data_IF_094502065679
#
_entry.id   IF_094502065679
#
_cell.length_a   1.000
_cell.length_b   1.000
_cell.length_c   1.000
_cell.angle_alpha   90.00
_cell.angle_beta   90.00
_cell.angle_gamma   90.00
#
_symmetry.space_group_name_H-M   'P 1'
#
loop_
_entity.id
_entity.type
_entity.pdbx_description
1 polymer ?
#
# COMPACT_ATOMS: atom_id res chain seq x y z
N UNK A 1 -6.46 -53.15 -64.33
CA UNK A 1 -4.80 -52.55 -64.09
C UNK A 1 -5.93 -51.45 -62.96
N UNK A 2 -5.28 -52.12 -61.39
CA UNK A 2 -5.90 -51.77 -60.30
C UNK A 2 -4.83 -50.23 -59.78
N UNK A 3 -4.87 -49.17 -59.71
CA UNK A 3 -3.97 -48.47 -58.71
C UNK A 3 -4.56 -48.39 -57.64
N UNK A 4 -4.21 -49.33 -56.60
CA UNK A 4 -3.92 -48.57 -55.48
C UNK A 4 -3.27 -47.49 -54.99
N UNK A 5 -3.91 -46.31 -54.41
CA UNK A 5 -3.40 -45.03 -54.09
C UNK A 5 -3.31 -45.03 -52.91
N UNK A 6 -1.80 -45.18 -51.84
CA UNK A 6 -1.87 -44.77 -50.54
C UNK A 6 -1.58 -43.40 -50.57
N UNK A 7 -2.38 -43.36 -49.59
CA UNK A 7 -2.37 -41.98 -48.63
C UNK A 7 -1.23 -41.57 -47.87
N UNK A 8 -0.66 -40.58 -47.67
CA UNK A 8 0.57 -40.93 -46.12
C UNK A 8 -0.51 -39.71 -45.03
N UNK A 9 0.11 -40.51 -43.76
CA UNK A 9 -0.52 -39.78 -42.47
C UNK A 9 0.65 -39.24 -42.22
N UNK A 10 0.05 -37.84 -42.17
CA UNK A 10 1.11 -36.90 -41.49
C UNK A 10 0.85 -36.97 -40.36
N UNK A 11 2.25 -37.04 -39.71
CA UNK A 11 2.33 -37.20 -38.26
C UNK A 11 2.66 -35.51 -37.72
N UNK A 12 1.43 -34.55 -37.25
CA UNK A 12 1.95 -33.43 -36.61
C UNK A 12 2.64 -33.27 -35.09
N UNK A 13 3.15 -33.04 -34.67
CA UNK A 13 4.14 -32.86 -33.74
C UNK A 13 3.10 -31.98 -32.33
N UNK A 14 2.34 -32.37 -31.47
CA UNK A 14 1.73 -32.11 -30.48
C UNK A 14 2.49 -31.21 -29.45
N UNK A 15 2.88 -29.98 -29.43
CA UNK A 15 4.07 -29.43 -28.68
C UNK A 15 3.19 -29.24 -27.55
N UNK A 16 3.30 -30.05 -26.13
CA UNK A 16 2.24 -29.11 -24.84
C UNK A 16 2.83 -28.06 -24.86
N UNK A 17 2.59 -26.93 -24.69
CA UNK A 17 2.70 -25.54 -24.34
C UNK A 17 2.09 -25.67 -22.33
N UNK A 18 3.31 -25.95 -21.87
CA UNK A 18 2.60 -25.79 -20.21
C UNK A 18 2.52 -24.43 -20.25
N UNK A 19 1.26 -23.86 -20.10
CA UNK A 19 0.97 -22.33 -19.19
C UNK A 19 1.01 -23.36 -17.91
N UNK A 20 2.32 -22.41 -17.09
CA UNK A 20 1.87 -22.22 -15.85
C UNK A 20 0.86 -21.42 -15.49
N UNK A 21 -0.23 -21.75 -14.62
CA UNK A 21 -1.25 -20.57 -14.32
C UNK A 21 -0.61 -19.44 -13.47
N UNK A 22 -0.49 -18.46 -13.75
CA UNK A 22 -0.44 -17.14 -12.31
C UNK A 22 -0.83 -17.37 -11.96
N UNK A 23 -0.59 -16.72 -10.24
CA UNK A 23 -0.97 -16.93 -9.54
C UNK A 23 -1.98 -15.27 -9.46
N UNK A 24 -3.10 -16.06 -8.92
CA UNK A 24 -4.21 -14.27 -8.69
C UNK A 24 -3.49 -13.60 -8.36
N UNK A 25 -3.01 -11.77 -9.25
CA UNK A 25 -3.27 -10.78 -7.97
C UNK A 25 -4.29 -10.65 -7.57
N UNK A 26 -3.97 -10.00 -5.99
CA UNK A 26 -5.56 -10.14 -5.52
C UNK A 26 -5.22 -8.50 -5.27
N UNK A 27 -6.71 -7.49 -5.02
CA UNK A 27 -6.57 -6.20 -5.02
C UNK A 27 -7.10 -5.74 -4.03
N UNK A 28 -7.02 -5.29 -2.76
CA UNK A 28 -6.94 -4.69 -1.67
C UNK A 28 -7.71 -3.11 -1.31
N UNK A 29 -8.38 -2.09 -1.58
CA UNK A 29 -8.61 -0.60 -1.54
C UNK A 29 -8.71 -0.44 0.19
N UNK A 30 -7.97 0.74 -0.16
CA UNK A 30 -7.79 1.27 1.50
C UNK A 30 -8.22 2.74 1.39
N UNK A 31 -10.26 2.66 1.94
CA UNK A 31 -10.67 3.26 1.65
C UNK A 31 -10.51 5.08 2.41
N UNK A 32 -10.23 4.25 3.76
CA UNK A 32 -9.91 5.70 4.83
C UNK A 32 -8.10 5.23 5.07
N UNK A 33 -7.32 6.45 5.30
CA UNK A 33 -6.12 6.65 6.05
C UNK A 33 -6.07 8.20 6.25
N UNK A 34 -5.50 8.09 7.53
CA UNK A 34 -5.42 9.07 8.05
C UNK A 34 -3.89 9.41 8.74
N UNK A 35 -3.18 10.86 8.35
CA UNK A 35 -1.83 10.42 9.12
C UNK A 35 -1.60 12.20 9.71
N UNK A 36 -1.35 12.09 11.06
CA UNK A 36 -1.29 13.31 11.52
C UNK A 36 0.66 13.22 12.22
N UNK A 37 1.54 13.87 11.87
CA UNK A 37 2.89 14.10 11.84
C UNK A 37 3.33 15.58 12.38
N UNK A 38 4.63 15.60 13.03
CA UNK A 38 5.34 17.16 13.12
C UNK A 38 5.69 16.96 11.85
N UNK A 39 5.60 18.45 10.85
CA UNK A 39 6.18 18.71 9.74
C UNK A 39 7.37 19.33 9.59
N UNK A 40 8.45 18.73 8.58
CA UNK A 40 9.94 20.10 8.04
C UNK A 40 9.16 21.67 8.80
N UNK A 41 8.01 21.59 7.87
CA UNK A 41 7.53 23.50 7.83
C UNK A 41 6.60 23.61 9.23
N UNK A 42 6.43 22.92 10.16
CA UNK A 42 5.43 22.96 11.20
C UNK A 42 6.07 23.66 12.96
N UNK A 43 5.58 23.55 13.66
CA UNK A 43 6.35 24.39 14.79
C UNK A 43 6.34 26.15 15.41
N UNK A 44 7.22 26.70 15.77
CA UNK A 44 7.66 27.69 16.02
C UNK A 44 8.44 28.18 14.96
N UNK A 45 8.72 29.36 14.44
CA UNK A 45 9.77 29.77 13.77
C UNK A 45 11.28 29.06 13.68
N UNK A 46 11.48 28.59 12.76
CA UNK A 46 12.73 27.86 12.65
C UNK A 46 12.60 25.65 12.91
N UNK A 47 11.47 25.50 12.98
CA UNK A 47 10.78 24.74 12.93
C UNK A 47 10.98 24.00 14.31
N UNK A 48 11.31 24.77 15.48
CA UNK A 48 11.27 24.20 16.89
C UNK A 48 9.66 24.28 17.35
N UNK A 49 10.05 22.85 17.79
CA UNK A 49 8.77 22.32 18.93
C UNK A 49 9.08 22.36 20.52
N UNK A 50 9.05 22.87 21.11
CA UNK A 50 9.01 22.96 22.60
C UNK A 50 8.51 21.58 23.49
N UNK A 51 8.90 20.94 23.85
CA UNK A 51 9.33 19.65 24.62
C UNK A 51 7.59 19.46 24.82
N UNK A 52 6.87 20.47 25.36
CA UNK A 52 5.53 20.21 26.06
C UNK A 52 4.51 19.57 24.59
N UNK A 53 5.17 20.36 23.44
CA UNK A 53 4.28 19.99 22.54
C UNK A 53 4.45 19.17 21.38
N UNK A 54 5.69 18.38 21.54
CA UNK A 54 6.32 17.05 21.08
C UNK A 54 5.11 16.00 20.70
N UNK A 55 4.81 15.55 20.16
CA UNK A 55 3.83 14.20 19.73
C UNK A 55 4.53 13.43 18.84
N UNK A 56 3.55 11.93 19.06
CA UNK A 56 4.09 10.90 18.07
C UNK A 56 3.31 11.10 16.47
N UNK A 57 4.26 10.79 15.64
CA UNK A 57 3.34 10.68 14.71
C UNK A 57 2.38 9.36 14.63
N UNK A 58 1.33 9.43 14.28
CA UNK A 58 0.19 8.63 13.67
C UNK A 58 -0.05 7.64 12.38
N UNK A 59 -0.37 7.04 12.43
CA UNK A 59 -1.00 6.25 10.85
C UNK A 59 -2.04 5.46 11.15
N UNK A 60 -3.40 6.03 10.55
CA UNK A 60 -4.18 5.09 10.94
C UNK A 60 -4.87 5.05 9.51
N UNK A 61 -5.50 3.56 9.07
CA UNK A 61 -6.12 3.14 8.16
C UNK A 61 -6.87 1.70 8.35
N UNK A 62 -7.49 1.43 7.02
CA UNK A 62 -8.52 0.08 7.59
C UNK A 62 -8.24 -0.15 5.63
N UNK A 63 -8.16 -1.53 6.17
CA UNK A 63 -8.02 -2.20 4.24
C UNK A 63 -8.98 -3.10 4.30
N UNK A 64 -9.56 -3.43 2.83
CA UNK A 64 -10.40 -3.22 2.48
C UNK A 64 -10.25 -4.95 1.82
N UNK A 65 -10.66 -6.21 2.76
CA UNK A 65 -10.62 -7.71 2.40
C UNK A 65 -11.64 -8.05 2.02
N UNK A 66 -11.69 -9.58 1.06
CA UNK A 66 -13.09 -9.87 0.40
C UNK A 66 -13.69 -10.72 1.76
N UNK A 67 -12.75 -10.42 3.03
CA UNK A 67 -13.66 -11.49 4.09
C UNK A 67 -13.69 -10.09 5.05
N UNK A 68 -13.60 -9.21 5.24
CA UNK A 68 -14.15 -8.12 6.20
C UNK A 68 -13.24 -6.95 6.12
N UNK A 69 -12.93 -5.84 6.73
CA UNK A 69 -12.24 -4.43 6.83
C UNK A 69 -11.00 -4.92 8.17
N UNK A 70 -10.38 -4.46 7.84
CA UNK A 70 -9.32 -4.65 8.84
C UNK A 70 -8.43 -3.44 8.93
N UNK A 71 -8.42 -2.68 10.66
CA UNK A 71 -8.06 -1.59 10.80
C UNK A 71 -6.68 -1.57 11.58
N UNK A 72 -5.95 -0.98 10.69
CA UNK A 72 -4.37 -0.98 10.98
C UNK A 72 -3.71 0.23 12.07
N UNK A 73 -3.15 0.49 13.06
CA UNK A 73 -2.71 1.83 13.29
C UNK A 73 -1.48 2.14 13.66
N UNK A 74 -0.38 2.60 13.87
CA UNK A 74 0.55 2.98 14.05
C UNK A 74 1.09 3.86 14.86
N UNK A 75 1.74 4.21 15.67
CA UNK A 75 2.85 5.90 16.44
C UNK A 75 4.18 5.35 16.56
N UNK A 76 4.69 6.40 16.62
CA UNK A 76 6.22 6.53 16.16
C UNK A 76 6.79 7.59 16.52
N UNK A 77 7.87 8.02 17.06
CA UNK A 77 8.56 9.15 17.53
C UNK A 77 9.20 10.10 16.06
N UNK A 78 8.74 11.46 16.44
CA UNK A 78 8.79 12.05 15.01
C UNK A 78 10.48 11.89 14.74
N UNK A 79 10.86 11.66 13.51
CA UNK A 79 12.12 11.43 12.76
C UNK A 79 12.92 10.31 12.68
N UNK A 80 12.01 9.08 14.07
CA UNK A 80 12.21 7.82 13.96
C UNK A 80 11.46 6.51 13.18
N UNK A 81 11.81 6.57 11.90
CA UNK A 81 10.85 5.71 11.34
C UNK A 81 10.77 4.66 11.88
N UNK A 82 9.71 3.72 12.64
CA UNK A 82 9.87 2.51 12.44
C UNK A 82 10.61 1.36 11.89
N UNK A 83 10.95 -0.06 12.64
CA UNK A 83 12.00 -1.10 11.58
C UNK A 83 11.37 -2.29 11.97
N UNK A 84 10.27 -2.21 13.06
CA UNK A 84 9.51 -2.97 13.94
C UNK A 84 7.90 -2.80 12.91
N UNK A 85 7.18 -4.28 12.29
CA UNK A 85 6.19 -4.00 11.96
C UNK A 85 5.43 -3.72 12.82
N UNK A 86 4.28 -3.20 12.34
CA UNK A 86 2.92 -2.59 12.74
C UNK A 86 2.03 -4.21 13.13
N UNK A 87 1.27 -4.25 14.00
CA UNK A 87 0.47 -5.29 13.84
C UNK A 87 -1.01 -4.71 13.73
N UNK A 88 -1.95 -5.17 13.19
CA UNK A 88 -3.59 -4.56 12.78
C UNK A 88 -4.29 -5.48 13.73
N UNK A 89 -6.01 -5.16 13.28
CA UNK A 89 -6.71 -6.09 14.16
C UNK A 89 -6.97 -6.99 13.49
N UNK A 90 -7.18 -8.21 14.16
CA UNK A 90 -7.13 -9.62 13.83
C UNK A 90 -7.73 -9.50 12.60
N UNK A 91 -7.56 -10.02 11.23
CA UNK A 91 -7.44 -10.48 9.99
C UNK A 91 -8.50 -11.27 10.05
N UNK A 92 -9.46 -11.68 8.56
CA UNK A 92 -10.73 -12.37 8.80
C UNK A 92 -9.96 -14.10 8.87
N UNK A 93 -10.47 -15.02 9.87
CA UNK A 93 -10.22 -16.19 9.75
C UNK A 93 -8.97 -16.41 10.83
N UNK A 94 -9.03 -15.29 11.93
CA UNK A 94 -7.75 -15.34 12.58
C UNK A 94 -6.09 -15.07 12.28
N UNK A 95 -6.46 -14.60 10.47
CA UNK A 95 -4.91 -14.44 10.08
C UNK A 95 -4.39 -12.79 10.71
N UNK A 96 -2.89 -13.31 11.10
CA UNK A 96 -2.20 -12.00 11.69
C UNK A 96 -2.36 -11.17 10.41
N UNK A 97 -2.66 -9.87 10.37
CA UNK A 97 -2.08 -8.59 9.64
C UNK A 97 -1.23 -7.48 9.99
N UNK A 98 -0.03 -7.81 9.22
CA UNK A 98 0.69 -6.43 9.86
C UNK A 98 1.29 -5.55 8.36
N UNK A 99 1.83 -4.23 8.96
CA UNK A 99 2.43 -3.61 8.36
C UNK A 99 4.04 -2.69 8.36
N UNK A 100 4.39 -2.33 7.66
CA UNK A 100 5.82 -1.71 7.44
C UNK A 100 5.70 -0.20 6.91
N UNK A 101 6.39 0.78 7.68
CA UNK A 101 6.72 2.22 6.91
C UNK A 101 8.01 1.68 6.86
N UNK A 102 8.38 2.22 5.14
CA UNK A 102 9.63 2.69 4.76
C UNK A 102 10.07 3.92 3.86
N UNK A 103 11.09 4.70 3.73
CA UNK A 103 11.35 5.82 2.84
C UNK A 103 11.02 5.02 1.14
N UNK A 104 10.40 6.15 0.69
CA UNK A 104 9.88 5.98 -0.46
C UNK A 104 10.40 5.15 -1.95
N UNK A 105 11.90 5.64 -1.55
CA UNK A 105 12.60 4.32 -2.47
C UNK A 105 13.31 3.38 -2.27
N UNK A 106 12.87 2.55 -1.12
CA UNK A 106 12.94 1.42 -0.36
C UNK A 106 11.72 0.41 -0.52
N UNK A 107 11.17 -0.07 -1.59
CA UNK A 107 10.01 -0.77 -1.44
C UNK A 107 10.26 -1.87 -0.51
N UNK A 108 9.10 -2.48 0.08
CA UNK A 108 9.35 -4.12 0.90
C UNK A 108 10.10 -4.86 0.44
N UNK A 109 11.77 -5.47 0.95
CA UNK A 109 12.39 -6.40 0.19
C UNK A 109 12.48 -7.48 0.97
N UNK A 110 10.96 -8.10 0.97
CA UNK A 110 11.28 -9.09 1.73
C UNK A 110 10.20 -10.38 1.25
N UNK A 111 11.01 -11.67 0.40
CA UNK A 111 9.78 -12.87 0.15
C UNK A 111 9.61 -13.65 1.01
N UNK A 112 8.64 -13.76 1.78
CA UNK A 112 8.06 -14.82 2.81
C UNK A 112 6.72 -15.27 1.92
N UNK A 113 6.17 -16.35 2.17
CA UNK A 113 4.87 -16.77 1.45
C UNK A 113 3.41 -16.26 2.34
N UNK A 114 4.15 -14.88 1.91
CA UNK A 114 3.32 -14.02 2.55
C UNK A 114 2.57 -12.73 1.37
N UNK A 115 1.60 -12.43 1.29
CA UNK A 115 0.40 -11.79 0.36
C UNK A 115 0.88 -10.65 0.61
N UNK A 116 2.39 -9.52 -0.18
CA UNK A 116 2.87 -8.54 -0.20
C UNK A 116 2.03 -7.65 -0.68
N UNK A 117 1.84 -6.20 -0.55
CA UNK A 117 1.01 -5.19 -1.17
C UNK A 117 1.82 -4.25 -1.00
N UNK A 118 2.45 -3.35 -1.88
CA UNK A 118 2.74 -1.80 -1.54
C UNK A 118 2.38 -1.30 -2.57
N UNK A 119 2.52 0.11 -2.22
CA UNK A 119 2.09 1.19 -2.81
C UNK A 119 2.88 3.09 -2.26
N UNK A 120 3.30 3.35 -3.18
CA UNK A 120 3.82 4.68 -3.24
C UNK A 120 2.60 5.62 -2.74
N UNK A 121 2.67 6.28 -1.48
CA UNK A 121 1.94 7.53 -1.15
C UNK A 121 2.65 9.01 -0.97
N UNK A 122 1.79 9.79 -2.64
CA UNK A 122 2.52 11.00 -2.44
C UNK A 122 0.80 11.99 -1.33
N UNK A 123 1.49 13.00 -1.49
CA UNK A 123 0.61 14.13 -0.83
C UNK A 123 0.62 15.54 -2.02
N UNK A 124 -0.76 16.41 -2.25
CA UNK A 124 -1.17 17.17 -2.58
C UNK A 124 -0.37 17.78 -4.19
N UNK A 125 -0.59 16.44 -4.77
CA UNK A 125 -0.41 16.75 -6.15
C UNK A 125 -1.49 16.50 -6.92
N UNK A 126 -2.50 17.51 -7.37
CA UNK A 126 -3.25 17.06 -8.26
C UNK A 126 -3.49 16.38 -9.69
N UNK A 127 -3.83 15.46 -9.98
CA UNK A 127 -3.41 14.64 -10.86
C UNK A 127 -2.26 13.91 -10.81
N UNK A 128 -1.85 13.89 -10.09
CA UNK A 128 -0.66 12.34 -10.04
C UNK A 128 -1.27 11.23 -9.61
N UNK A 129 -1.23 9.82 -10.21
CA UNK A 129 -1.71 8.85 -9.42
C UNK A 129 -1.37 8.36 -8.61
N UNK A 130 -0.49 8.94 -8.03
CA UNK A 130 0.00 8.32 -6.36
C UNK A 130 -0.67 9.41 -5.44
N UNK A 131 -1.27 10.20 -5.81
CA UNK A 131 -1.42 11.75 -5.02
C UNK A 131 -2.49 11.03 -4.01
N UNK A 132 -2.30 10.42 -3.51
CA UNK A 132 -3.66 9.70 -2.35
C UNK A 132 -3.98 10.90 -1.15
N UNK A 133 -2.99 12.08 -0.53
CA UNK A 133 -3.40 12.22 0.41
C UNK A 133 -3.64 13.81 -0.02
N UNK A 134 -4.81 14.41 0.74
CA UNK A 134 -4.49 15.88 1.26
C UNK A 134 -3.75 15.73 2.19
N UNK A 135 -2.93 16.65 2.82
CA UNK A 135 -2.31 16.91 3.50
C UNK A 135 -2.34 18.80 4.22
N UNK A 136 -3.22 18.92 5.30
CA UNK A 136 -3.08 20.79 5.68
C UNK A 136 -2.26 20.73 6.84
N UNK A 137 -1.29 22.22 7.09
CA UNK A 137 -0.79 22.18 7.89
C UNK A 137 -1.90 22.86 8.92
N UNK A 138 -1.84 22.64 10.43
CA UNK A 138 -2.59 23.20 11.27
C UNK A 138 -1.69 24.43 12.16
N UNK A 139 -2.74 24.66 13.39
CA UNK A 139 -1.42 25.90 13.86
C UNK A 139 -0.32 25.29 14.48
N UNK A 140 0.94 26.34 14.57
CA UNK A 140 1.95 26.01 15.12
C UNK A 140 2.82 24.53 15.25
N UNK A 141 1.75 24.47 16.98
CA UNK A 141 1.93 23.19 17.67
C UNK A 141 1.09 22.04 16.82
N UNK A 142 -0.01 22.12 15.86
CA UNK A 142 -0.61 20.91 15.78
C UNK A 142 0.26 20.10 14.72
N UNK A 143 0.84 20.70 13.81
CA UNK A 143 1.52 19.60 12.37
C UNK A 143 1.00 19.40 11.47
N UNK A 144 1.21 18.70 11.12
CA UNK A 144 0.36 18.09 9.92
C UNK A 144 -0.65 17.00 9.62
N UNK A 145 -1.67 17.48 9.09
CA UNK A 145 -2.32 16.54 9.13
C UNK A 145 -3.38 15.88 7.40
N UNK A 146 -3.15 15.06 7.31
CA UNK A 146 -3.18 14.26 5.79
C UNK A 146 -4.63 13.34 6.43
N UNK A 147 -5.52 13.70 5.02
CA UNK A 147 -6.25 12.75 4.81
C UNK A 147 -6.21 11.83 3.17
N UNK A 148 -6.86 10.50 3.10
CA UNK A 148 -7.19 10.47 1.67
C UNK A 148 -8.95 11.37 1.39
N UNK A 149 -9.17 11.50 0.00
CA UNK A 149 -10.32 11.90 -0.73
C UNK A 149 -10.28 13.43 -0.10
N UNK A 150 -9.35 14.30 0.09
CA UNK A 150 -9.13 15.62 -0.28
C UNK A 150 -9.25 16.27 -1.01
N UNK A 151 -9.39 17.69 -0.59
CA UNK A 151 -9.39 18.23 -1.82
C UNK A 151 -8.27 18.39 -3.20
N UNK A 152 -7.46 18.14 -2.73
CA UNK A 152 -5.69 17.55 -3.45
C UNK A 152 -4.93 16.57 -3.97
N UNK A 153 -6.24 15.27 -3.55
CA UNK A 153 -5.79 14.09 -3.60
C UNK A 153 -6.82 13.85 -4.85
N UNK A 154 -5.76 12.86 -5.45
CA UNK A 154 -6.62 11.68 -6.82
C UNK A 154 -8.11 10.90 -5.64
N UNK A 155 -9.05 11.23 -6.85
CA UNK A 155 -10.11 10.42 -6.00
C UNK A 155 -10.12 9.01 -6.10
N UNK A 156 -11.11 8.48 -5.34
CA UNK A 156 -11.15 7.00 -4.97
C UNK A 156 -10.38 6.42 -3.85
N UNK A 157 -10.49 5.35 -3.44
CA UNK A 157 -9.21 4.60 -2.50
C UNK A 157 -7.86 4.41 -2.79
N UNK A 158 -6.75 4.54 -2.15
CA UNK A 158 -5.87 3.85 -2.53
C UNK A 158 -6.08 2.54 -2.32
N UNK A 159 -5.10 1.75 -3.68
CA UNK A 159 -5.60 0.47 -4.34
C UNK A 159 -4.28 -0.28 -3.61
N UNK A 160 -3.99 -1.10 -3.11
CA UNK A 160 -2.94 -2.18 -2.61
C UNK A 160 -2.88 -3.52 -3.83
N UNK A 161 -1.78 -3.82 -4.71
CA UNK A 161 -1.91 -4.87 -5.26
C UNK A 161 -0.93 -5.77 -4.72
N UNK A 162 -1.50 -6.88 -4.66
CA UNK A 162 -0.75 -7.99 -3.46
C UNK A 162 -0.46 -9.08 -4.51
N UNK A 163 0.80 -9.40 -4.63
CA UNK A 163 1.59 -10.98 -5.76
C UNK A 163 2.01 -11.38 -4.38
#
# INVERSE_FOLDING_TARGET
MLTSTLLPLLSLPFTLSLTIPRAPTETWPIPTISVHFMGRDTGLPGNTWPEYAKFNSTLDFTVEFPTGPVACSGNWEYTKVPTTPFMCEQGPGGAAVQFTLAPTEKGLTGAQLTLTGSQEVRANSPGEPNSYLSCLGGAPLDGIRCKNSGWASTAGPLVLEAK
#
